data_IF_703040405349
#
_entry.id   IF_703040405349
#
_cell.length_a   1.000
_cell.length_b   1.000
_cell.length_c   1.000
_cell.angle_alpha   90.00
_cell.angle_beta   90.00
_cell.angle_gamma   90.00
#
_symmetry.space_group_name_H-M   'P 1'
#
loop_
_entity.id
_entity.type
_entity.pdbx_description
1 polymer ?
#
# COMPACT_ATOMS: atom_id res chain seq x y z
N UNK A 1 -10.46 39.29 -5.62
CA UNK A 1 -9.97 38.46 -4.38
C UNK A 1 -10.31 37.07 -4.42
N UNK A 2 -9.53 36.34 -5.55
CA UNK A 2 -10.17 34.36 -5.40
C UNK A 2 -9.22 33.88 -6.24
N UNK A 3 -7.65 34.24 -6.07
CA UNK A 3 -7.05 33.47 -7.11
C UNK A 3 -5.49 32.88 -5.72
N UNK A 4 -5.54 33.13 -4.94
CA UNK A 4 -4.35 33.17 -4.20
C UNK A 4 -4.25 31.25 -3.21
N UNK A 5 -5.39 31.15 -3.12
CA UNK A 5 -5.40 29.82 -2.34
C UNK A 5 -5.36 28.37 -2.63
N UNK A 6 -5.64 28.54 -4.15
CA UNK A 6 -5.47 26.96 -4.58
C UNK A 6 -3.89 26.98 -4.47
N UNK A 7 -2.76 28.00 -5.27
CA UNK A 7 -1.63 27.80 -5.53
C UNK A 7 -0.79 27.69 -4.00
N UNK A 8 -1.21 27.81 -2.60
CA UNK A 8 -0.46 27.62 -1.64
C UNK A 8 -0.62 26.21 -1.19
N UNK A 9 -1.71 26.07 -0.94
CA UNK A 9 -2.51 24.28 -1.08
C UNK A 9 -1.57 23.18 -1.96
N UNK A 10 -1.48 23.85 -3.29
CA UNK A 10 -0.93 22.69 -4.05
C UNK A 10 0.71 22.87 -3.57
N UNK A 11 1.43 23.71 -3.41
CA UNK A 11 2.63 23.66 -2.70
C UNK A 11 3.07 22.81 -0.95
N UNK A 12 1.70 23.26 -0.42
CA UNK A 12 2.10 22.50 0.51
C UNK A 12 1.83 21.03 0.59
N UNK A 13 0.52 20.15 -0.48
CA UNK A 13 0.59 18.92 -0.35
C UNK A 13 1.34 18.85 -0.78
N UNK A 14 2.18 19.16 -1.95
CA UNK A 14 3.50 18.92 -2.82
C UNK A 14 4.93 18.18 -1.63
N UNK A 15 4.77 19.23 -0.53
CA UNK A 15 5.98 19.66 0.14
C UNK A 15 5.76 18.18 0.86
N UNK A 16 4.41 17.73 1.69
CA UNK A 16 4.21 16.71 2.81
C UNK A 16 4.33 15.66 2.04
N UNK A 17 3.94 15.29 0.64
CA UNK A 17 4.06 14.50 -0.49
C UNK A 17 5.45 13.74 -0.63
N UNK A 18 6.31 14.98 -0.95
CA UNK A 18 7.81 14.68 -0.96
C UNK A 18 8.34 14.16 0.74
N UNK A 19 8.30 14.60 1.46
CA UNK A 19 8.66 14.48 2.71
C UNK A 19 8.34 13.42 3.43
N UNK A 20 7.26 12.73 2.68
CA UNK A 20 6.58 11.39 3.01
C UNK A 20 7.31 10.58 2.58
N UNK A 21 7.40 10.77 0.88
CA UNK A 21 8.52 9.87 0.21
C UNK A 21 9.82 9.71 0.81
N UNK A 22 10.60 11.00 1.39
CA UNK A 22 11.96 10.81 2.19
C UNK A 22 11.55 9.90 3.04
N UNK A 23 10.90 9.60 4.18
CA UNK A 23 10.53 8.92 5.33
C UNK A 23 10.43 7.42 5.20
N UNK A 24 9.76 7.46 4.07
CA UNK A 24 9.32 5.79 3.42
C UNK A 24 10.83 5.14 3.39
N UNK A 25 11.74 6.18 2.03
CA UNK A 25 12.64 5.82 1.56
C UNK A 25 13.73 5.66 2.70
N UNK A 26 13.60 6.15 3.52
CA UNK A 26 14.40 5.96 5.54
C UNK A 26 14.25 4.13 5.72
N UNK A 27 12.88 3.91 5.99
CA UNK A 27 12.13 3.28 6.70
C UNK A 27 12.17 1.73 5.73
N UNK A 28 12.09 2.13 4.64
CA UNK A 28 12.81 0.89 3.76
C UNK A 28 14.28 0.38 3.93
N UNK A 29 15.07 1.56 3.69
CA UNK A 29 16.57 1.34 3.92
C UNK A 29 17.00 0.49 4.91
N UNK A 30 16.29 1.31 6.45
CA UNK A 30 16.84 0.79 7.38
C UNK A 30 16.51 -0.84 7.88
N UNK A 31 14.87 -0.66 7.33
CA UNK A 31 14.33 -2.11 7.82
C UNK A 31 15.00 -3.64 6.56
N UNK A 32 14.96 -2.86 5.33
CA UNK A 32 15.49 -4.42 4.39
C UNK A 32 16.74 -4.28 3.57
N UNK A 33 17.37 -3.06 3.63
CA UNK A 33 18.95 -2.56 3.46
C UNK A 33 18.86 -2.75 1.68
N UNK A 34 17.40 -1.95 1.48
CA UNK A 34 17.00 -1.72 0.18
C UNK A 34 17.64 -0.28 -1.08
N UNK A 35 19.07 0.15 -0.54
CA UNK A 35 19.17 1.41 -1.41
C UNK A 35 19.13 1.20 -2.67
N UNK A 36 18.63 -0.22 -3.69
CA UNK A 36 19.44 -0.42 -5.00
C UNK A 36 17.74 -0.84 -5.44
N UNK A 37 16.46 -1.08 -4.70
CA UNK A 37 15.54 -1.77 -5.14
C UNK A 37 14.78 -1.28 -5.69
N UNK A 38 14.15 -1.37 -7.32
CA UNK A 38 13.35 -0.43 -7.73
C UNK A 38 11.91 -1.12 -6.98
N UNK A 39 10.89 -0.06 -6.34
CA UNK A 39 9.57 -0.09 -6.32
C UNK A 39 8.90 1.12 -6.88
N UNK A 40 7.54 1.13 -6.34
CA UNK A 40 6.49 1.48 -7.42
C UNK A 40 5.43 1.88 -5.35
N UNK A 41 5.09 2.79 -5.08
CA UNK A 41 3.94 2.90 -3.91
C UNK A 41 2.64 3.73 -4.04
N UNK A 42 2.24 3.84 -2.67
CA UNK A 42 0.84 4.25 -2.60
C UNK A 42 0.44 4.72 -1.59
N UNK A 43 0.34 5.92 -1.12
CA UNK A 43 0.04 6.68 0.24
C UNK A 43 -1.28 6.55 0.25
N UNK A 44 -1.97 5.91 1.32
CA UNK A 44 -4.00 5.82 1.90
C UNK A 44 -3.86 5.86 3.85
N UNK A 45 -4.13 6.14 3.96
CA UNK A 45 -4.85 6.09 5.29
C UNK A 45 -5.55 4.67 5.23
N UNK A 46 -4.84 3.48 5.55
CA UNK A 46 -5.58 1.86 5.45
C UNK A 46 -6.55 2.33 7.49
N UNK A 47 -5.51 2.76 8.45
CA UNK A 47 -6.53 2.23 9.77
C UNK A 47 -6.93 3.35 9.84
N UNK A 48 -7.62 4.31 9.02
CA UNK A 48 -8.44 6.17 9.53
C UNK A 48 -8.02 6.75 10.57
N UNK A 49 -6.78 6.86 11.13
CA UNK A 49 -5.66 7.41 12.03
C UNK A 49 -5.85 8.54 11.43
N UNK A 50 -6.04 9.33 10.36
CA UNK A 50 -5.73 10.57 9.62
C UNK A 50 -3.98 10.82 8.87
N UNK A 51 -3.24 9.57 9.57
CA UNK A 51 -2.19 9.57 9.05
C UNK A 51 -1.83 9.03 7.47
N UNK A 52 -1.16 8.79 6.70
CA UNK A 52 -1.34 8.01 5.66
C UNK A 52 -0.19 7.15 5.82
N UNK A 53 -0.86 5.91 5.48
CA UNK A 53 -0.04 4.31 5.34
C UNK A 53 0.78 4.57 3.61
N UNK A 54 1.86 3.81 4.02
CA UNK A 54 2.33 3.20 2.15
C UNK A 54 1.83 1.75 1.47
N UNK A 55 1.55 1.59 0.94
CA UNK A 55 1.58 0.25 0.64
C UNK A 55 2.95 0.15 -0.88
N UNK A 56 3.86 -0.46 -0.78
CA UNK A 56 4.93 -0.71 -1.49
C UNK A 56 4.90 -1.63 -2.13
N UNK A 57 5.06 -1.53 -3.76
CA UNK A 57 5.29 -2.74 -4.58
C UNK A 57 6.98 -2.82 -5.15
N UNK A 58 7.25 -4.04 -4.57
CA UNK A 58 8.57 -4.04 -4.95
C UNK A 58 8.95 -4.77 -7.20
N UNK A 59 9.15 -4.07 -7.78
CA UNK A 59 9.19 -4.05 -9.27
C UNK A 59 10.73 -4.00 -9.21
N UNK A 60 11.37 -5.57 -8.99
CA UNK A 60 12.71 -5.96 -8.99
C UNK A 60 12.48 -7.60 -9.01
N UNK A 61 13.19 -7.80 -9.80
CA UNK A 61 13.52 -9.16 -10.57
C UNK A 61 13.88 -9.90 -8.97
N UNK A 62 14.39 -9.59 -8.44
CA UNK A 62 14.53 -10.52 -6.89
C UNK A 62 13.87 -10.82 -6.26
N UNK A 63 12.38 -9.84 -6.39
CA UNK A 63 11.20 -9.85 -5.27
C UNK A 63 9.96 -10.04 -6.20
N UNK A 64 10.17 -10.71 -7.84
CA UNK A 64 8.94 -11.01 -7.90
C UNK A 64 9.27 -12.57 -8.78
N UNK A 65 8.45 -13.17 -8.97
CA UNK A 65 7.88 -14.79 -9.39
C UNK A 65 6.46 -14.95 -10.39
N UNK A 66 6.69 -15.92 -10.53
CA UNK A 66 5.20 -16.30 -12.29
C UNK A 66 3.97 -15.67 -10.91
N UNK A 67 3.89 -15.95 -9.81
CA UNK A 67 2.78 -15.47 -9.17
C UNK A 67 2.49 -14.22 -8.72
N UNK A 68 3.42 -13.19 -8.72
CA UNK A 68 3.60 -11.83 -8.32
C UNK A 68 4.98 -11.38 -7.47
N UNK A 69 5.03 -10.47 -6.90
CA UNK A 69 6.11 -9.44 -6.59
C UNK A 69 5.45 -9.49 -5.18
N UNK A 70 6.89 -9.13 -4.90
CA UNK A 70 6.86 -9.05 -3.02
C UNK A 70 6.12 -7.55 -2.62
N UNK A 71 5.28 -7.40 -1.65
CA UNK A 71 5.09 -6.15 -1.26
C UNK A 71 4.60 -5.88 -0.07
N UNK A 72 4.90 -4.69 0.54
CA UNK A 72 5.00 -4.39 2.15
C UNK A 72 3.99 -2.97 2.19
N UNK A 73 3.29 -3.45 3.79
CA UNK A 73 2.79 -2.06 3.75
C UNK A 73 3.41 -1.84 4.90
N UNK A 74 3.81 -0.68 5.19
CA UNK A 74 3.81 0.62 6.31
C UNK A 74 3.26 0.86 7.07
N UNK A 75 3.12 1.51 8.24
CA UNK A 75 1.98 2.32 9.12
C UNK A 75 2.64 3.80 9.21
N UNK A 76 1.94 5.07 8.56
CA UNK A 76 2.39 6.25 9.22
C UNK A 76 1.88 7.04 10.65
N UNK A 77 3.16 7.12 11.00
CA UNK A 77 3.30 7.70 12.22
C UNK A 77 4.03 9.46 12.08
N UNK A 78 3.74 9.79 13.32
CA UNK A 78 3.84 11.08 13.57
C UNK A 78 5.83 11.14 13.23
N UNK A 79 6.34 10.16 13.86
CA UNK A 79 7.90 9.35 13.69
C UNK A 79 8.24 9.33 12.01
N UNK A 80 7.47 9.04 10.96
CA UNK A 80 7.67 8.64 9.77
C UNK A 80 6.76 7.45 9.64
N UNK A 81 7.52 6.07 8.73
CA UNK A 81 6.96 4.87 8.69
C UNK A 81 7.31 3.82 9.37
N UNK A 82 6.90 2.85 9.74
CA UNK A 82 6.78 1.55 10.63
C UNK A 82 6.60 0.61 9.57
N UNK A 83 7.22 -0.77 9.63
CA UNK A 83 7.02 -1.74 8.95
C UNK A 83 5.76 -2.60 9.80
N UNK A 84 4.86 -2.82 8.66
CA UNK A 84 3.43 -3.20 9.20
C UNK A 84 2.84 -4.98 8.69
N UNK A 85 3.28 -4.86 7.45
CA UNK A 85 3.13 -6.85 6.98
C UNK A 85 4.20 -6.83 5.68
N UNK A 86 4.41 -7.83 5.66
CA UNK A 86 4.64 -8.38 4.11
C UNK A 86 3.98 -9.79 3.75
N UNK A 87 3.52 -8.76 2.05
CA UNK A 87 2.70 -9.75 1.52
C UNK A 87 3.32 -10.05 0.50
N UNK A 88 3.52 -11.69 -0.08
CA UNK A 88 4.41 -11.85 -1.47
C UNK A 88 3.33 -12.46 -2.09
N UNK A 89 4.01 -12.32 -3.89
CA UNK A 89 3.06 -12.96 -5.09
C UNK A 89 1.92 -12.18 -5.74
N UNK A 90 1.53 -10.73 -4.76
CA UNK A 90 1.01 -9.68 -5.21
C UNK A 90 1.12 -9.28 -6.63
N UNK A 91 0.17 -9.10 -7.23
CA UNK A 91 0.02 -8.60 -8.57
C UNK A 91 -0.80 -7.01 -9.03
N UNK A 92 -0.56 -5.83 -9.74
CA UNK A 92 -1.22 -4.82 -9.92
C UNK A 92 -2.20 -5.40 -10.55
N UNK A 93 -3.69 -4.58 -10.59
CA UNK A 93 -3.88 -3.30 -9.65
C UNK A 93 -3.83 -3.72 -8.44
N UNK A 94 -3.64 -2.65 -7.48
CA UNK A 94 -3.61 -2.73 -5.92
C UNK A 94 -4.92 -1.69 -5.91
N UNK A 95 -6.04 -2.34 -5.15
CA UNK A 95 -7.10 -1.44 -4.55
C UNK A 95 -7.16 -1.69 -2.65
N UNK A 96 -7.65 -0.93 -2.84
CA UNK A 96 -8.36 -0.28 -1.14
C UNK A 96 -10.11 -0.55 -1.12
N UNK A 97 -10.76 -1.77 -0.17
CA UNK A 97 -11.87 -1.91 -0.07
C UNK A 97 -12.43 -0.64 0.65
N UNK A 98 -13.35 -0.62 0.89
CA UNK A 98 -14.49 0.81 1.75
C UNK A 98 -14.48 -0.43 2.81
N UNK A 99 -14.62 -1.82 3.03
CA UNK A 99 -15.03 -2.64 4.00
C UNK A 99 -13.41 -2.64 5.08
N UNK A 100 -13.54 -2.64 6.26
CA UNK A 100 -12.76 -2.64 6.99
C UNK A 100 -12.71 -3.81 8.21
N UNK A 101 -11.60 -4.55 8.36
CA UNK A 101 -11.28 -5.40 9.27
C UNK A 101 -10.28 -5.33 10.38
N UNK A 102 -10.61 -5.29 11.43
CA UNK A 102 -10.06 -5.10 12.93
C UNK A 102 -9.15 -3.54 12.75
N UNK A 103 -10.02 -2.21 12.24
CA UNK A 103 -10.06 -1.28 12.36
C UNK A 103 -9.00 -0.64 10.72
N UNK A 104 -8.50 -1.97 9.85
CA UNK A 104 -7.72 -1.76 8.84
C UNK A 104 -9.01 -1.74 7.87
N UNK A 105 -8.67 -1.15 6.84
CA UNK A 105 -9.36 -1.25 5.60
C UNK A 105 -9.03 -2.32 4.74
N UNK A 106 -9.82 -3.41 4.19
CA UNK A 106 -9.36 -4.57 3.52
C UNK A 106 -8.77 -4.00 1.80
N UNK A 107 -7.56 -5.12 2.01
CA UNK A 107 -7.01 -4.73 0.34
C UNK A 107 -7.43 -5.56 -0.59
N UNK A 108 -7.79 -5.54 -2.34
CA UNK A 108 -7.56 -6.33 -2.74
C UNK A 108 -6.74 -5.86 -3.57
N UNK A 109 -5.81 -7.12 -4.01
CA UNK A 109 -4.79 -7.95 -5.27
C UNK A 109 -4.62 -8.60 -6.13
N UNK A 110 -4.53 -8.50 -7.03
CA UNK A 110 -4.31 -10.38 -7.88
C UNK A 110 -3.32 -10.98 -7.37
N UNK A 111 -3.18 -12.03 -7.67
CA UNK A 111 -2.05 -13.30 -7.75
C UNK A 111 -2.22 -14.55 -8.64
N UNK A 112 -1.09 -15.17 -9.49
CA UNK A 112 -0.81 -15.41 -10.57
C UNK A 112 -1.69 -16.70 -10.16
N UNK A 113 -2.37 -17.30 -11.03
CA UNK A 113 -2.97 -18.75 -11.49
C UNK A 113 -3.96 -18.90 -10.07
N UNK A 114 -5.05 -17.67 -9.78
CA UNK A 114 -5.60 -17.32 -8.51
C UNK A 114 -6.93 -16.37 -8.80
N UNK A 115 -6.03 -15.35 -9.53
CA UNK A 115 -7.20 -14.08 -9.57
C UNK A 115 -7.43 -13.04 -8.25
N UNK A 116 -8.04 -12.61 -8.17
CA UNK A 116 -8.33 -11.32 -7.19
C UNK A 116 -8.82 -11.93 -6.12
N UNK A 117 -8.16 -11.69 -4.83
CA UNK A 117 -8.36 -12.18 -3.46
C UNK A 117 -8.25 -11.11 -2.37
N UNK A 118 -8.83 -11.02 -1.39
CA UNK A 118 -9.18 -10.17 -0.41
C UNK A 118 -8.01 -10.38 0.94
N UNK A 119 -7.27 -9.35 1.07
CA UNK A 119 -6.72 -9.47 1.94
C UNK A 119 -7.18 -8.58 3.35
N UNK A 120 -7.78 -9.48 3.81
CA UNK A 120 -8.27 -9.29 6.09
C UNK A 120 -7.18 -8.76 6.32
N UNK A 121 -7.25 -7.69 7.07
CA UNK A 121 -5.95 -7.26 8.13
C UNK A 121 -6.53 -8.44 9.28
N UNK A 122 -5.76 -9.15 10.02
CA UNK A 122 -5.91 -9.95 11.24
C UNK A 122 -5.93 -9.38 12.67
N UNK A 123 -5.45 -7.74 13.04
CA UNK A 123 -5.40 -6.99 14.20
C UNK A 123 -3.77 -7.31 14.02
N UNK A 124 -2.85 -7.71 13.69
CA UNK A 124 -1.33 -7.82 14.01
C UNK A 124 -0.85 -7.20 12.75
N UNK A 125 -1.50 -8.05 10.95
CA UNK A 125 -0.70 -7.66 9.76
C UNK A 125 -1.93 -8.33 8.76
N UNK A 126 -1.45 -7.82 7.73
CA UNK A 126 -2.09 -8.78 6.82
C UNK A 126 -1.39 -9.78 5.74
N UNK A 127 -2.08 -10.99 5.28
CA UNK A 127 -1.64 -12.12 5.06
C UNK A 127 -0.36 -12.31 4.30
N UNK A 128 0.49 -12.93 4.74
CA UNK A 128 1.83 -13.18 3.81
C UNK A 128 1.64 -14.05 2.64
N UNK A 129 0.97 -14.52 2.34
CA UNK A 129 0.39 -15.14 0.95
C UNK A 129 -1.16 -15.04 0.71
N UNK A 130 -1.17 -14.05 -0.19
CA UNK A 130 -2.48 -13.79 -0.77
C UNK A 130 -3.16 -15.49 -1.80
N UNK A 131 -2.31 -16.09 -2.15
CA UNK A 131 -3.04 -17.22 -2.96
C UNK A 131 -3.94 -18.47 -2.00
N UNK A 132 -3.71 -18.30 -0.65
CA UNK A 132 -4.60 -18.91 0.33
C UNK A 132 -5.68 -18.39 0.72
N UNK A 133 -5.99 -17.26 0.13
CA UNK A 133 -6.85 -16.04 0.92
C UNK A 133 -8.06 -16.18 0.16
N UNK A 134 -9.38 -15.61 0.41
CA UNK A 134 -10.69 -15.89 -0.76
C UNK A 134 -10.30 -15.13 -1.73
N UNK A 135 -11.37 -15.48 -2.77
CA UNK A 135 -11.17 -14.83 -3.91
C UNK A 135 -12.24 -13.24 -3.53
N UNK A 136 -11.81 -12.59 -4.10
CA UNK A 136 -13.04 -11.11 -4.32
C UNK A 136 -13.85 -11.15 -5.07
N UNK A 137 -14.90 -10.71 -4.70
CA UNK A 137 -16.26 -10.82 -5.09
C UNK A 137 -15.82 -9.41 -6.28
N UNK A 138 -16.94 -9.58 -7.54
CA UNK A 138 -17.55 -8.66 -8.09
C UNK A 138 -18.00 -7.25 -7.55
N UNK A 139 -18.38 -7.05 -5.85
CA UNK A 139 -18.97 -6.39 -5.80
C UNK A 139 -17.65 -5.77 -4.66
N UNK A 140 -16.84 -6.53 -4.08
CA UNK A 140 -15.88 -5.96 -3.54
C UNK A 140 -15.11 -4.87 -4.49
N UNK A 141 -14.67 -5.74 -5.43
CA UNK A 141 -13.74 -4.88 -6.77
C UNK A 141 -14.34 -3.97 -6.97
N UNK A 142 -15.62 -3.65 -7.67
CA UNK A 142 -16.34 -2.91 -7.71
C UNK A 142 -16.17 -1.29 -7.07
N UNK A 143 -16.74 -1.81 -5.47
CA UNK A 143 -16.58 -0.87 -4.38
C UNK A 143 -15.30 -0.18 -3.95
N UNK A 144 -14.02 -1.09 -4.61
CA UNK A 144 -12.80 -0.80 -4.11
C UNK A 144 -12.53 0.62 -4.87
N UNK A 145 -11.62 1.00 -4.29
CA UNK A 145 -10.77 1.84 -5.29
C UNK A 145 -9.44 1.57 -5.91
N UNK A 146 -8.77 2.06 -6.74
CA UNK A 146 -7.48 1.81 -6.71
C UNK A 146 -6.39 2.65 -6.82
N UNK A 147 -5.31 2.19 -6.28
CA UNK A 147 -4.46 2.66 -5.47
C UNK A 147 -2.90 2.31 -5.80
N UNK A 148 -2.67 1.61 -6.89
CA UNK A 148 -1.65 1.60 -7.51
C UNK A 148 -1.95 0.71 -8.64
N UNK A 149 -1.89 0.42 -10.08
CA UNK A 149 -2.33 0.40 -11.25
C UNK A 149 -0.98 -0.39 -11.60
#
# INVERSE_FOLDING_TARGET
MRKIIAILTLLLTTVTYAESEIELKKALNSHFNMDEVNYEFAFVDLNNDGIKDAYVYLNDRNWCGSGGCTSFVFVGTKEGFKFQSKVMITKKPVLVSPIKNKGWSNLVVSTGGVGQVVLNFDGFEYPLNPSMQPKATEKEVRSSRIILK
#
